data_IF_236216031878
#
_entry.id   IF_236216031878
#
_cell.length_a   1.000
_cell.length_b   1.000
_cell.length_c   1.000
_cell.angle_alpha   90.00
_cell.angle_beta   90.00
_cell.angle_gamma   90.00
#
_symmetry.space_group_name_H-M   'P 1'
#
loop_
_entity.id
_entity.type
_entity.pdbx_description
1 polymer ?
#
# COMPACT_ATOMS: atom_id res chain seq x y z
N UNK A 1 -17.91 2.90 -30.66
CA UNK A 1 -17.90 1.23 -30.34
C UNK A 1 -16.78 0.78 -29.79
N UNK A 2 -16.35 1.40 -29.74
CA UNK A 2 -14.57 1.92 -28.33
C UNK A 2 -15.00 2.04 -27.15
N UNK A 3 -15.66 3.41 -27.03
CA UNK A 3 -16.02 3.86 -25.72
C UNK A 3 -17.21 2.88 -25.47
N UNK A 4 -18.51 2.08 -25.70
CA UNK A 4 -19.20 1.01 -25.17
C UNK A 4 -18.78 -0.37 -25.12
N UNK A 5 -17.13 -0.60 -25.38
CA UNK A 5 -16.54 -1.54 -24.93
C UNK A 5 -16.04 -1.37 -23.40
N UNK A 6 -15.05 0.04 -23.14
CA UNK A 6 -14.46 -0.01 -22.02
C UNK A 6 -15.23 0.09 -20.72
N UNK A 7 -17.13 0.97 -21.40
CA UNK A 7 -17.72 1.18 -20.25
C UNK A 7 -18.52 -0.22 -19.66
N UNK A 8 -17.93 -1.62 -20.84
CA UNK A 8 -18.65 -2.68 -19.96
C UNK A 8 -17.59 -3.14 -19.12
N UNK A 9 -16.15 -3.24 -20.10
CA UNK A 9 -15.49 -4.23 -19.34
C UNK A 9 -14.60 -3.53 -18.27
N UNK A 10 -14.03 -2.44 -18.51
CA UNK A 10 -13.49 -1.78 -17.10
C UNK A 10 -14.08 -1.93 -15.57
N UNK A 11 -14.94 -1.57 -15.62
CA UNK A 11 -15.77 -1.69 -14.12
C UNK A 11 -15.75 -3.34 -13.64
N UNK A 12 -15.53 -4.41 -14.68
CA UNK A 12 -15.45 -5.48 -13.90
C UNK A 12 -13.99 -5.68 -13.56
N UNK A 13 -13.02 -5.06 -14.27
CA UNK A 13 -11.24 -5.13 -14.36
C UNK A 13 -11.69 -4.09 -12.74
N UNK A 14 -11.84 -2.86 -12.68
CA UNK A 14 -11.71 -2.42 -11.09
C UNK A 14 -12.17 -2.83 -9.82
N UNK A 15 -13.45 -3.75 -9.66
CA UNK A 15 -13.50 -4.61 -8.78
C UNK A 15 -12.82 -5.52 -8.68
N UNK A 16 -12.55 -6.20 -9.57
CA UNK A 16 -11.34 -7.29 -9.19
C UNK A 16 -10.18 -6.83 -8.74
N UNK A 17 -9.70 -5.68 -9.42
CA UNK A 17 -8.26 -4.95 -8.52
C UNK A 17 -8.58 -4.75 -7.17
N UNK A 18 -9.56 -3.99 -6.64
CA UNK A 18 -9.99 -3.49 -5.14
C UNK A 18 -10.24 -4.56 -4.91
N UNK A 19 -10.44 -5.99 -5.04
CA UNK A 19 -11.03 -7.07 -4.19
C UNK A 19 -9.41 -7.47 -3.81
N UNK A 20 -8.92 -7.29 -4.69
CA UNK A 20 -7.34 -7.98 -4.65
C UNK A 20 -6.68 -7.09 -3.47
N UNK A 21 -6.80 -5.73 -3.30
CA UNK A 21 -6.11 -4.77 -2.33
C UNK A 21 -6.91 -5.09 -1.33
N UNK A 22 -8.04 -4.94 -1.37
CA UNK A 22 -8.48 -5.33 -0.20
C UNK A 22 -8.28 -7.06 0.78
N UNK A 23 -8.12 -7.86 0.08
CA UNK A 23 -7.73 -9.40 0.21
C UNK A 23 -6.46 -9.12 0.56
N UNK A 24 -5.67 -8.62 0.55
CA UNK A 24 -4.30 -8.62 0.61
C UNK A 24 -4.45 -7.92 2.06
N UNK A 25 -4.43 -6.91 1.91
CA UNK A 25 -4.74 -6.28 3.41
C UNK A 25 -5.51 -7.01 4.56
N UNK A 26 -6.57 -7.44 4.19
CA UNK A 26 -7.12 -8.35 5.21
C UNK A 26 -6.11 -9.64 5.54
N UNK A 27 -5.43 -10.17 4.73
CA UNK A 27 -4.36 -11.13 4.72
C UNK A 27 -3.17 -11.01 5.88
N UNK A 28 -3.04 -9.68 5.46
CA UNK A 28 -1.76 -9.24 6.09
C UNK A 28 -1.73 -8.56 7.36
N UNK A 29 -2.75 -7.72 7.76
CA UNK A 29 -3.01 -7.25 8.90
C UNK A 29 -3.46 -8.41 9.80
N UNK A 30 -4.57 -9.39 9.30
CA UNK A 30 -5.17 -10.55 10.32
C UNK A 30 -3.09 -11.27 10.68
N UNK A 31 -2.53 -11.60 9.64
CA UNK A 31 -1.44 -11.99 10.32
C UNK A 31 -0.58 -10.99 11.43
N UNK A 32 -0.28 -9.98 11.18
CA UNK A 32 0.44 -8.98 12.04
C UNK A 32 -0.28 -8.58 13.02
N UNK A 33 -1.75 -8.52 13.34
CA UNK A 33 -2.29 -8.68 14.44
C UNK A 33 -2.93 -10.05 15.54
N UNK A 34 -2.66 -11.30 14.67
CA UNK A 34 -2.14 -12.22 15.52
C UNK A 34 -1.27 -12.69 16.30
N UNK A 35 0.17 -12.06 15.50
CA UNK A 35 1.74 -12.30 16.29
C UNK A 35 1.52 -11.26 17.28
N UNK A 36 1.23 -9.91 16.86
CA UNK A 36 0.91 -8.87 17.97
C UNK A 36 0.73 -9.39 19.35
N UNK A 37 -0.98 -9.73 19.13
CA UNK A 37 -1.91 -10.27 19.98
C UNK A 37 -0.69 -11.35 20.86
N UNK A 38 -0.34 -12.43 20.04
CA UNK A 38 0.57 -13.29 21.05
C UNK A 38 1.75 -12.57 21.70
N UNK A 39 2.61 -11.75 21.02
CA UNK A 39 3.23 -11.12 21.84
C UNK A 39 3.26 -10.20 23.15
N UNK A 40 2.19 -9.63 22.81
CA UNK A 40 1.62 -8.66 23.87
C UNK A 40 1.28 -10.04 24.96
N UNK A 41 0.61 -11.03 24.97
CA UNK A 41 0.65 -11.71 25.85
C UNK A 41 1.58 -12.66 26.63
N UNK A 42 3.00 -13.05 25.35
CA UNK A 42 3.92 -13.68 25.67
C UNK A 42 5.52 -12.68 26.55
N UNK A 43 5.23 -11.54 26.92
CA UNK A 43 5.89 -10.86 26.94
C UNK A 43 7.54 -10.88 26.88
N UNK A 44 7.36 -11.23 25.74
CA UNK A 44 8.42 -11.17 24.34
C UNK A 44 8.33 -10.17 23.22
N UNK A 45 8.80 -9.27 22.15
CA UNK A 45 8.57 -8.75 21.14
C UNK A 45 9.22 -8.16 20.82
N UNK A 46 10.20 -9.62 19.87
CA UNK A 46 11.34 -9.02 18.77
C UNK A 46 10.55 -9.48 17.89
N UNK A 47 9.88 -9.03 16.74
CA UNK A 47 9.81 -9.29 15.14
C UNK A 47 9.96 -8.51 14.42
N UNK A 48 10.80 -8.04 14.04
CA UNK A 48 10.81 -6.48 13.17
C UNK A 48 10.98 -7.28 11.46
N UNK A 49 10.47 -8.79 11.20
CA UNK A 49 10.16 -9.46 10.42
C UNK A 49 9.02 -9.15 10.24
N UNK A 50 7.96 -9.50 10.91
CA UNK A 50 6.40 -9.48 11.18
C UNK A 50 6.52 -7.82 11.05
N UNK A 51 6.91 -6.73 11.36
CA UNK A 51 6.45 -5.00 10.38
C UNK A 51 7.01 -5.05 9.22
N UNK A 52 8.22 -5.31 9.07
CA UNK A 52 8.85 -5.56 7.80
C UNK A 52 7.66 -6.23 6.46
N UNK A 53 7.13 -7.33 6.65
CA UNK A 53 6.12 -8.01 6.22
C UNK A 53 5.04 -7.62 6.04
N UNK A 54 4.19 -6.82 7.00
CA UNK A 54 2.64 -5.97 6.98
C UNK A 54 3.43 -4.79 6.32
N UNK A 55 4.12 -3.92 6.42
CA UNK A 55 4.68 -2.74 5.31
C UNK A 55 4.30 -3.49 4.05
N UNK A 56 5.43 -4.18 3.76
CA UNK A 56 5.18 -4.73 2.26
C UNK A 56 4.09 -4.88 1.61
N UNK A 57 3.02 -5.88 2.64
CA UNK A 57 1.74 -6.40 2.23
C UNK A 57 0.74 -5.11 1.94
N UNK A 58 0.36 -3.82 3.13
CA UNK A 58 0.24 -2.84 3.29
C UNK A 58 0.45 -2.07 1.43
N UNK A 59 1.72 -1.80 1.34
CA UNK A 59 2.31 -1.74 0.09
C UNK A 59 1.55 -2.25 -1.41
N UNK A 60 1.50 -3.41 -1.11
CA UNK A 60 1.31 -4.18 -2.49
C UNK A 60 -0.25 -3.59 -2.54
N UNK A 61 -1.22 -3.57 -1.89
CA UNK A 61 -2.70 -3.29 -1.74
C UNK A 61 -2.74 -1.90 -1.80
N UNK A 62 -1.85 -1.15 -1.36
CA UNK A 62 -2.11 0.17 -2.00
C UNK A 62 -1.89 0.50 -3.76
N UNK A 63 -0.59 -0.58 -4.32
CA UNK A 63 -0.32 -0.18 -5.90
C UNK A 63 -1.91 -0.82 -6.33
N UNK A 64 -2.61 -2.02 -6.32
CA UNK A 64 -3.84 -2.55 -6.43
C UNK A 64 -5.10 -1.87 -6.64
N UNK A 65 -5.25 -0.72 -4.92
CA UNK A 65 -6.29 -0.06 -5.07
C UNK A 65 -6.25 1.68 -5.66
N UNK A 66 -4.73 1.68 -5.83
CA UNK A 66 -3.87 2.84 -7.05
C UNK A 66 -4.24 2.55 -8.50
N UNK A 67 -4.53 1.15 -8.76
CA UNK A 67 -4.46 0.72 -10.28
C UNK A 67 -6.25 0.86 -10.48
N UNK A 68 -6.55 0.71 -9.51
CA UNK A 68 -8.29 0.44 -9.83
C UNK A 68 -8.67 1.74 -9.87
N UNK A 69 -7.97 2.66 -8.74
CA UNK A 69 -8.44 4.01 -9.21
C UNK A 69 -8.12 4.89 -10.21
N UNK A 70 -6.99 4.51 -11.15
CA UNK A 70 -6.28 5.22 -12.20
C UNK A 70 -6.93 4.76 -12.66
N UNK A 71 -7.72 3.55 -13.17
CA UNK A 71 -8.73 2.86 -14.11
C UNK A 71 -10.74 3.67 -14.11
N UNK A 72 -10.61 4.22 -13.03
CA UNK A 72 -12.27 4.73 -12.84
C UNK A 72 -11.89 6.06 -13.60
N UNK A 73 -10.60 6.79 -13.48
CA UNK A 73 -10.51 7.98 -14.26
C UNK A 73 -10.37 7.74 -16.03
N UNK A 74 -10.04 6.65 -16.20
CA UNK A 74 -10.48 6.60 -17.86
C UNK A 74 -11.63 6.70 -18.12
N UNK A 75 -12.75 5.94 -17.25
CA UNK A 75 -14.38 6.32 -17.77
C UNK A 75 -14.89 7.53 -17.23
N UNK A 76 -14.42 7.85 -16.01
CA UNK A 76 -14.11 9.57 -15.80
C UNK A 76 -14.21 10.54 -16.77
N UNK A 77 -15.13 11.42 -17.62
CA UNK A 77 -14.97 11.92 -18.13
C UNK A 77 -15.11 13.57 -17.74
N UNK A 78 -15.49 14.09 -16.51
CA UNK A 78 -16.01 15.31 -16.40
C UNK A 78 -14.56 15.78 -15.12
N UNK A 79 -14.21 17.09 -15.53
CA UNK A 79 -13.07 17.45 -14.87
C UNK A 79 -13.22 17.97 -13.81
N UNK A 80 -14.08 18.17 -13.03
CA UNK A 80 -14.41 18.22 -11.63
C UNK A 80 -14.17 17.00 -10.85
N UNK A 81 -14.70 15.54 -11.66
CA UNK A 81 -14.87 14.47 -10.91
C UNK A 81 -13.60 13.80 -10.74
N UNK A 82 -12.55 14.09 -11.94
CA UNK A 82 -11.48 13.88 -12.18
C UNK A 82 -10.41 14.44 -11.18
N UNK A 83 -10.67 16.00 -10.98
CA UNK A 83 -10.02 16.82 -9.82
C UNK A 83 -10.09 16.25 -8.31
N UNK A 84 -11.33 15.69 -7.95
CA UNK A 84 -11.05 14.96 -6.67
C UNK A 84 -10.81 13.84 -6.58
N UNK A 85 -10.98 12.79 -7.50
CA UNK A 85 -9.91 11.57 -7.63
C UNK A 85 -8.66 11.59 -7.69
N UNK A 86 -8.29 13.09 -8.47
CA UNK A 86 -6.69 13.00 -8.80
C UNK A 86 -6.04 13.65 -7.33
N UNK A 87 -6.92 14.62 -6.36
CA UNK A 87 -6.45 15.18 -5.51
C UNK A 87 -6.39 13.66 -4.10
N UNK A 88 -7.87 12.78 -3.99
CA UNK A 88 -7.39 11.91 -3.27
C UNK A 88 -6.05 10.83 -3.66
N UNK A 89 -5.78 10.81 -4.85
CA UNK A 89 -4.89 9.28 -5.31
C UNK A 89 -3.67 10.19 -4.72
N UNK A 90 -3.59 11.75 -5.13
CA UNK A 90 -1.95 12.17 -4.53
C UNK A 90 -1.48 11.89 -3.40
N UNK A 91 -2.44 12.47 -2.39
CA UNK A 91 -3.03 11.85 -0.87
C UNK A 91 -2.20 10.33 -0.05
N UNK A 92 -2.90 9.39 -1.34
CA UNK A 92 -2.58 7.93 -0.55
C UNK A 92 -1.26 7.71 -1.24
N UNK A 93 -0.81 8.42 -1.91
CA UNK A 93 0.88 8.03 -2.89
C UNK A 93 1.71 8.77 -1.49
N UNK A 94 1.51 10.27 -1.28
CA UNK A 94 1.88 10.24 0.14
C UNK A 94 1.81 9.25 0.83
N UNK A 95 0.95 9.18 1.68
CA UNK A 95 1.07 8.29 2.84
C UNK A 95 1.57 6.98 2.34
N UNK A 96 1.03 6.28 1.44
CA UNK A 96 2.10 5.38 1.32
C UNK A 96 3.38 5.56 0.88
N UNK A 97 4.09 6.46 0.55
CA UNK A 97 5.87 6.39 0.09
C UNK A 97 6.61 7.34 1.16
N UNK A 98 5.66 8.31 2.35
CA UNK A 98 6.23 8.51 3.63
C UNK A 98 7.28 7.61 3.90
N UNK A 99 6.71 6.01 4.40
CA UNK A 99 7.25 5.23 5.58
C UNK A 99 8.28 4.97 4.78
N UNK A 100 8.64 4.62 3.29
CA UNK A 100 9.92 4.15 2.71
C UNK A 100 10.83 5.35 2.71
N UNK A 101 10.48 6.66 2.28
CA UNK A 101 10.80 7.70 2.37
C UNK A 101 12.44 7.63 3.91
N UNK A 102 10.71 7.91 4.85
CA UNK A 102 11.46 7.61 5.92
C UNK A 102 12.34 6.88 6.65
N UNK A 103 11.78 5.36 6.50
CA UNK A 103 13.25 4.12 5.99
C UNK A 103 14.55 4.17 5.38
N UNK A 104 14.57 4.98 4.23
CA UNK A 104 15.80 5.10 3.98
C UNK A 104 16.60 6.48 4.13
N UNK A 105 16.09 7.09 5.03
CA UNK A 105 16.90 8.31 5.90
C UNK A 105 17.47 7.71 6.69
N UNK A 106 18.02 5.97 6.98
CA UNK A 106 18.64 5.69 8.08
C UNK A 106 19.87 6.40 8.06
N UNK A 107 20.75 6.97 8.74
CA UNK A 107 21.61 7.27 10.03
C UNK A 107 22.67 6.61 9.31
N UNK A 108 23.62 6.84 8.27
CA UNK A 108 24.49 5.78 8.00
C UNK A 108 25.98 5.94 9.03
N UNK A 109 25.29 4.69 10.22
CA UNK A 109 26.44 5.20 10.92
C UNK A 109 28.12 5.31 10.42
N UNK A 110 28.77 6.24 10.89
CA UNK A 110 30.43 5.69 9.81
C UNK A 110 30.74 4.57 10.53
N UNK A 111 31.35 3.98 9.64
CA UNK A 111 32.17 2.44 9.67
C UNK A 111 33.69 3.02 9.94
N UNK A 112 33.94 4.06 10.92
CA UNK A 112 35.12 4.22 11.91
C UNK A 112 35.72 3.81 12.95
N UNK A 113 34.30 2.74 13.64
CA UNK A 113 34.72 2.15 15.07
C UNK A 113 34.89 0.65 14.12
N UNK A 114 35.36 0.26 13.39
CA UNK A 114 35.63 -1.11 13.04
C UNK A 114 37.20 -1.52 12.57
N UNK A 115 38.10 -0.66 13.36
CA UNK A 115 39.51 -0.85 13.45
C UNK A 115 40.15 -0.49 14.43
N UNK A 116 39.41 -0.85 15.48
CA UNK A 116 40.35 -0.87 17.24
C UNK A 116 40.11 -2.36 17.58
N UNK A 117 40.02 -3.58 17.32
CA UNK A 117 40.00 -4.54 18.02
C UNK A 117 40.83 -5.45 17.35
#
# INVERSE_FOLDING_TARGET
>A
MLASFFDHYLPVVIYLLEFMGVVVIVITATKAFGIYLKGVLSRHIEDDQIKTDFSKGLGMSLEFLLSAEVLKTIIIHTKDELMVLGIIMGLRIIVGFLPQLMHSGGFKKPSIFKKAA
#
